data_IF_698964153126
#
_entry.id   IF_698964153126
#
_cell.length_a   1.000
_cell.length_b   1.000
_cell.length_c   1.000
_cell.angle_alpha   90.00
_cell.angle_beta   90.00
_cell.angle_gamma   90.00
#
_symmetry.space_group_name_H-M   'P 1'
#
loop_
_entity.id
_entity.type
_entity.pdbx_description
1 polymer ?
#
# COMPACT_ATOMS: atom_id res chain seq x y z
N UNK A 1 29.77 -28.55 22.45
CA UNK A 1 29.53 -27.49 21.75
C UNK A 1 27.84 -27.91 21.24
N UNK A 2 27.28 -26.89 22.10
CA UNK A 2 25.57 -27.29 21.93
C UNK A 2 25.43 -26.26 20.86
N UNK A 3 24.50 -26.91 19.92
CA UNK A 3 24.13 -26.11 18.77
C UNK A 3 22.78 -25.91 18.76
N UNK A 4 22.12 -24.46 18.88
CA UNK A 4 20.72 -24.35 18.53
C UNK A 4 20.52 -24.14 17.32
N UNK A 5 19.18 -23.95 17.13
CA UNK A 5 18.89 -24.43 15.68
C UNK A 5 17.14 -23.36 16.19
N UNK A 6 17.25 -22.51 14.51
CA UNK A 6 15.52 -21.42 14.99
C UNK A 6 14.64 -22.09 14.65
N UNK A 7 13.68 -22.87 15.53
CA UNK A 7 12.21 -23.44 15.27
C UNK A 7 11.09 -22.38 14.81
N UNK A 8 11.41 -21.23 15.32
CA UNK A 8 10.84 -20.20 14.77
C UNK A 8 11.40 -19.08 14.59
N UNK A 9 10.48 -18.31 14.23
CA UNK A 9 11.21 -16.84 13.56
C UNK A 9 10.01 -15.72 12.95
N UNK A 10 9.42 -15.14 13.78
CA UNK A 10 8.77 -13.96 13.23
C UNK A 10 9.02 -12.40 13.85
N UNK A 11 8.73 -11.45 12.79
CA UNK A 11 9.21 -10.15 13.10
C UNK A 11 7.88 -9.34 12.45
N UNK A 12 7.94 -8.25 13.19
CA UNK A 12 6.36 -7.18 12.99
C UNK A 12 6.93 -5.80 12.95
N UNK A 13 6.94 -5.39 11.65
CA UNK A 13 7.15 -4.23 11.33
C UNK A 13 6.04 -3.54 11.24
N UNK A 14 6.04 -2.46 12.40
CA UNK A 14 5.05 -1.13 12.29
C UNK A 14 5.81 -0.04 11.55
N UNK A 15 5.14 0.97 11.15
CA UNK A 15 5.96 2.12 10.92
C UNK A 15 7.21 2.40 11.14
N UNK A 16 7.23 3.02 12.54
CA UNK A 16 7.92 3.12 13.62
C UNK A 16 9.01 2.11 14.10
N UNK A 17 8.51 1.08 13.98
CA UNK A 17 9.16 -0.15 15.21
C UNK A 17 9.46 -1.50 14.38
N UNK A 18 10.31 -1.95 14.86
CA UNK A 18 10.62 -3.27 14.58
C UNK A 18 10.89 -4.23 15.77
N UNK A 19 9.83 -5.02 15.82
CA UNK A 19 10.33 -6.21 17.07
C UNK A 19 10.60 -7.66 16.34
N UNK A 20 11.32 -8.48 16.68
CA UNK A 20 11.77 -10.03 16.66
C UNK A 20 11.30 -10.97 17.43
N UNK A 21 10.42 -11.93 17.65
CA UNK A 21 10.06 -13.03 17.87
C UNK A 21 10.68 -14.39 17.40
N UNK A 22 11.63 -15.19 18.31
CA UNK A 22 12.23 -16.06 17.83
C UNK A 22 12.37 -17.32 19.02
N UNK A 23 12.32 -18.58 18.60
CA UNK A 23 12.26 -19.87 19.20
C UNK A 23 13.30 -20.51 19.35
N UNK A 24 13.68 -21.47 19.95
CA UNK A 24 14.96 -22.15 19.70
C UNK A 24 14.66 -23.97 19.91
N UNK A 25 15.64 -25.01 19.63
CA UNK A 25 15.55 -25.84 19.98
C UNK A 25 15.64 -26.61 21.24
N UNK A 26 16.81 -25.85 21.70
CA UNK A 26 17.53 -25.87 22.88
C UNK A 26 17.63 -24.08 23.68
N UNK A 27 17.31 -24.21 25.06
CA UNK A 27 17.39 -23.14 25.49
C UNK A 27 18.71 -22.84 25.64
N UNK A 28 18.51 -21.29 25.11
CA UNK A 28 19.98 -20.52 24.74
C UNK A 28 19.82 -18.70 25.52
N UNK A 29 20.78 -18.16 25.79
CA UNK A 29 20.80 -16.61 25.76
C UNK A 29 21.07 -16.14 24.42
N UNK A 30 19.95 -15.26 23.62
CA UNK A 30 20.41 -14.97 22.20
C UNK A 30 20.45 -13.48 22.68
N UNK A 31 21.75 -12.85 21.36
CA UNK A 31 21.59 -11.67 21.45
C UNK A 31 20.92 -10.96 19.75
N UNK A 32 20.82 -10.11 19.37
CA UNK A 32 20.91 -9.39 18.10
C UNK A 32 21.33 -8.69 17.53
N UNK A 33 22.63 -8.71 16.42
CA UNK A 33 22.60 -7.53 15.75
C UNK A 33 21.98 -7.47 14.29
N UNK A 34 21.81 -6.22 14.29
CA UNK A 34 20.99 -5.19 13.32
C UNK A 34 21.71 -4.14 12.78
N UNK A 35 21.17 -4.04 11.95
CA UNK A 35 21.66 -2.45 11.04
C UNK A 35 21.17 -2.18 9.55
N UNK A 36 20.89 -0.97 9.73
CA UNK A 36 20.09 0.15 8.47
C UNK A 36 20.50 -0.26 6.97
N UNK A 37 21.97 -0.67 6.80
CA UNK A 37 22.87 -1.48 5.90
C UNK A 37 23.19 -2.58 5.54
N UNK A 38 23.30 -3.43 4.12
CA UNK A 38 23.39 -5.29 4.21
C UNK A 38 24.90 -5.19 4.72
N UNK A 39 25.34 -5.98 5.69
CA UNK A 39 26.20 -6.48 5.47
C UNK A 39 27.35 -6.59 5.09
N UNK A 40 28.77 -7.00 5.08
CA UNK A 40 29.36 -7.97 4.54
C UNK A 40 29.64 -9.02 4.68
N UNK A 41 29.82 -10.05 3.78
CA UNK A 41 29.74 -11.53 3.92
C UNK A 41 31.30 -11.98 3.70
N UNK A 42 32.07 -12.63 4.74
CA UNK A 42 33.29 -13.19 3.81
C UNK A 42 33.04 -14.87 4.58
N UNK A 43 33.48 -15.82 3.36
CA UNK A 43 33.23 -16.64 3.66
C UNK A 43 34.22 -17.55 4.88
N UNK A 44 33.34 -18.56 5.40
CA UNK A 44 34.21 -19.37 6.51
C UNK A 44 34.42 -20.88 6.25
N UNK A 45 35.87 -21.28 6.11
CA UNK A 45 36.20 -22.62 6.09
C UNK A 45 36.57 -23.38 7.42
N UNK A 46 36.68 -24.45 7.31
CA UNK A 46 37.08 -25.43 8.04
C UNK A 46 38.15 -26.46 7.58
N UNK A 47 39.85 -26.65 8.16
CA UNK A 47 40.27 -27.79 7.76
C UNK A 47 39.77 -29.05 8.12
N UNK A 48 39.19 -30.06 7.03
CA UNK A 48 39.35 -31.25 8.18
C UNK A 48 39.84 -32.29 6.94
N UNK A 49 40.85 -33.08 7.37
CA UNK A 49 41.65 -34.21 6.33
C UNK A 49 42.69 -33.05 5.78
N UNK A 50 43.28 -32.37 6.02
CA UNK A 50 43.83 -31.22 5.10
C UNK A 50 43.31 -30.90 3.97
N UNK A 51 42.26 -30.61 4.11
CA UNK A 51 40.76 -30.21 2.77
C UNK A 51 40.44 -29.07 3.25
N UNK A 52 40.07 -28.02 3.02
CA UNK A 52 39.33 -26.69 3.30
C UNK A 52 37.87 -26.96 2.56
N UNK A 53 37.08 -26.91 3.94
CA UNK A 53 35.27 -27.48 3.67
C UNK A 53 34.73 -26.27 3.70
N UNK A 54 33.73 -25.65 2.75
CA UNK A 54 33.39 -24.61 3.01
C UNK A 54 32.10 -24.85 4.43
N UNK A 55 31.95 -23.95 4.91
CA UNK A 55 30.99 -24.11 6.10
C UNK A 55 30.19 -22.92 6.65
N UNK A 56 30.15 -21.77 5.17
CA UNK A 56 29.21 -20.84 5.61
C UNK A 56 30.09 -19.58 5.70
N UNK A 57 28.77 -18.47 5.87
CA UNK A 57 29.59 -17.01 6.22
C UNK A 57 29.52 -16.31 7.35
N UNK A 58 30.34 -15.55 7.40
CA UNK A 58 30.30 -14.95 8.66
C UNK A 58 29.94 -13.21 8.04
N UNK A 59 29.37 -12.65 8.90
CA UNK A 59 28.38 -11.38 8.43
C UNK A 59 29.47 -10.11 8.88
N UNK A 60 29.92 -9.26 8.63
CA UNK A 60 31.35 -8.36 9.02
C UNK A 60 29.73 -6.93 8.88
N UNK A 61 29.90 -6.49 9.90
CA UNK A 61 29.19 -5.47 10.17
C UNK A 61 30.10 -4.27 10.44
N UNK A 62 30.14 -2.90 10.13
CA UNK A 62 30.97 -1.92 10.11
C UNK A 62 30.39 -1.25 11.72
N UNK A 63 29.12 -0.87 11.77
CA UNK A 63 28.66 -0.32 13.36
C UNK A 63 27.20 -0.94 13.38
N UNK A 64 27.45 -2.34 13.78
CA UNK A 64 25.95 -2.82 14.37
C UNK A 64 25.63 -2.27 15.14
N UNK A 65 23.85 -1.96 15.45
CA UNK A 65 23.72 -1.64 16.86
C UNK A 65 23.37 -3.30 17.37
N UNK A 66 23.81 -3.41 18.99
CA UNK A 66 22.98 -4.82 19.63
C UNK A 66 21.93 -4.54 20.58
N UNK A 67 21.28 -5.68 20.95
CA UNK A 67 19.69 -5.36 21.46
C UNK A 67 20.39 -7.14 22.15
N UNK A 68 20.36 -7.13 23.34
CA UNK A 68 20.16 -8.68 24.24
C UNK A 68 18.52 -9.09 24.04
N UNK A 69 18.24 -10.41 23.98
CA UNK A 69 16.50 -10.70 24.52
C UNK A 69 15.80 -9.80 25.74
N UNK A 70 14.73 -9.96 25.83
CA UNK A 70 13.99 -9.19 26.70
C UNK A 70 14.08 -10.22 27.49
N UNK A 71 13.44 -11.83 27.50
CA UNK A 71 13.68 -12.45 28.27
C UNK A 71 14.70 -12.68 29.92
N UNK A 72 14.84 -13.08 30.50
CA UNK A 72 15.43 -13.60 31.73
C UNK A 72 16.47 -14.77 31.31
N UNK A 73 17.85 -14.17 31.41
CA UNK A 73 18.27 -15.99 31.40
C UNK A 73 18.09 -16.66 30.02
N UNK A 74 18.49 -18.02 30.38
CA UNK A 74 18.55 -18.99 28.96
C UNK A 74 16.75 -19.58 28.87
N UNK A 75 16.27 -19.07 28.10
CA UNK A 75 14.95 -19.19 27.42
C UNK A 75 14.92 -20.41 26.03
N UNK A 76 13.57 -20.98 25.83
CA UNK A 76 13.27 -21.03 24.41
C UNK A 76 12.89 -20.08 23.48
N UNK A 77 12.05 -19.26 23.88
CA UNK A 77 11.32 -17.77 23.29
C UNK A 77 12.30 -16.56 23.60
N UNK A 78 12.24 -15.99 22.37
CA UNK A 78 13.31 -14.59 22.85
C UNK A 78 12.56 -13.72 21.78
N UNK A 79 12.76 -12.08 22.38
CA UNK A 79 11.71 -11.26 22.19
C UNK A 79 12.55 -10.11 22.22
N UNK A 80 12.74 -9.34 20.74
CA UNK A 80 13.69 -8.16 20.93
C UNK A 80 12.90 -7.19 20.20
N UNK A 81 13.18 -5.80 20.97
CA UNK A 81 12.61 -4.43 20.25
C UNK A 81 11.24 -4.38 21.59
N UNK A 82 10.97 -3.16 21.24
CA UNK A 82 10.69 -2.53 20.32
C UNK A 82 12.08 -1.94 19.88
N UNK A 83 12.37 -1.78 18.82
CA UNK A 83 13.48 -1.14 17.93
C UNK A 83 12.98 0.13 17.14
N UNK A 84 13.11 1.37 17.29
CA UNK A 84 12.66 2.53 16.54
C UNK A 84 13.53 2.91 15.56
N UNK A 85 12.55 3.03 14.26
CA UNK A 85 12.68 2.93 13.13
C UNK A 85 12.33 4.26 11.95
N UNK A 86 12.68 4.56 11.21
CA UNK A 86 12.11 5.74 10.23
C UNK A 86 11.05 4.62 9.75
N UNK A 87 9.85 5.09 9.10
CA UNK A 87 8.97 4.29 8.13
C UNK A 87 9.82 3.87 6.75
N UNK A 88 10.53 4.11 6.35
CA UNK A 88 11.87 3.81 5.05
C UNK A 88 12.55 3.13 5.14
N UNK A 89 12.98 2.83 6.64
CA UNK A 89 14.27 1.82 6.84
C UNK A 89 14.27 0.51 6.07
N UNK A 90 15.06 0.04 5.72
CA UNK A 90 15.46 -1.47 5.55
C UNK A 90 16.74 -1.60 6.86
N UNK A 91 15.76 -2.66 7.22
CA UNK A 91 16.81 -3.33 7.75
C UNK A 91 16.89 -4.68 8.40
N UNK A 92 18.26 -5.36 8.09
CA UNK A 92 19.65 -6.28 8.29
C UNK A 92 19.59 -6.98 9.92
N UNK A 93 19.23 -8.09 10.13
CA UNK A 93 19.91 -8.35 11.63
C UNK A 93 19.91 -10.01 11.15
N UNK A 94 20.61 -10.50 12.44
CA UNK A 94 21.01 -12.01 12.59
C UNK A 94 20.69 -11.71 13.63
N UNK A 95 19.98 -13.38 15.04
CA UNK A 95 20.36 -13.85 15.91
C UNK A 95 21.90 -14.58 16.73
N UNK A 96 22.40 -14.52 17.18
CA UNK A 96 24.15 -14.96 18.06
C UNK A 96 23.60 -15.50 19.28
N UNK A 97 24.49 -16.42 19.67
CA UNK A 97 24.68 -16.65 20.92
C UNK A 97 26.48 -16.82 21.06
N UNK A 98 26.82 -16.16 22.42
CA UNK A 98 28.16 -16.14 22.66
C UNK A 98 28.65 -17.48 22.93
N UNK A 99 29.71 -18.49 22.10
CA UNK A 99 29.90 -19.52 22.72
C UNK A 99 31.12 -19.47 23.86
N UNK A 100 31.19 -20.61 24.57
CA UNK A 100 32.29 -20.66 25.95
C UNK A 100 33.59 -20.44 26.12
N UNK A 101 34.13 -21.05 24.67
CA UNK A 101 35.75 -20.85 24.26
C UNK A 101 36.12 -21.60 22.74
N UNK A 102 37.15 -20.74 22.16
CA UNK A 102 36.86 -19.47 22.12
C UNK A 102 35.94 -18.50 21.82
N UNK A 103 35.55 -17.49 22.69
CA UNK A 103 34.43 -16.69 22.43
C UNK A 103 33.91 -16.35 20.70
N UNK A 104 33.46 -17.05 20.28
CA UNK A 104 33.12 -17.05 19.28
C UNK A 104 31.37 -16.74 18.73
N UNK A 105 31.22 -16.10 17.96
CA UNK A 105 29.89 -15.84 18.28
C UNK A 105 29.47 -17.09 16.79
N UNK A 106 28.37 -17.23 17.46
CA UNK A 106 27.57 -18.75 16.82
C UNK A 106 26.15 -17.99 15.85
N UNK A 107 26.55 -17.81 14.79
CA UNK A 107 25.52 -16.91 13.94
C UNK A 107 24.24 -17.28 13.13
N UNK A 108 23.44 -17.21 13.23
CA UNK A 108 22.07 -17.28 13.18
C UNK A 108 21.97 -17.05 11.41
N UNK A 109 21.12 -17.19 10.61
CA UNK A 109 20.74 -16.69 8.93
C UNK A 109 20.66 -15.17 9.03
N UNK A 110 21.14 -14.55 8.22
CA UNK A 110 21.49 -13.09 8.07
C UNK A 110 19.31 -12.73 7.46
N UNK A 111 18.60 -12.40 8.35
CA UNK A 111 17.39 -11.78 7.77
C UNK A 111 17.34 -10.21 7.35
N UNK A 112 16.18 -9.92 6.65
CA UNK A 112 16.03 -8.65 5.73
C UNK A 112 14.61 -8.47 5.83
N UNK A 113 14.27 -6.99 6.77
CA UNK A 113 13.40 -6.75 7.20
C UNK A 113 12.88 -5.51 6.18
N UNK A 114 12.42 -5.28 5.27
CA UNK A 114 11.57 -4.13 4.13
C UNK A 114 11.31 -2.97 5.09
N UNK A 115 11.30 -1.70 5.12
CA UNK A 115 9.78 -1.04 5.46
C UNK A 115 8.44 -1.61 5.18
N UNK A 116 7.62 -1.35 6.32
CA UNK A 116 6.18 -1.98 6.14
C UNK A 116 5.52 -1.58 5.01
N UNK A 117 4.76 -2.03 3.91
CA UNK A 117 4.01 -1.57 3.24
C UNK A 117 3.06 -0.09 3.67
N UNK A 118 3.53 0.92 3.02
CA UNK A 118 2.59 1.96 3.78
C UNK A 118 1.55 1.86 2.82
N UNK A 119 0.57 2.62 3.61
CA UNK A 119 -0.81 2.63 3.26
C UNK A 119 -0.80 3.44 1.81
N UNK A 120 -0.98 3.05 0.79
CA UNK A 120 -1.42 3.69 -0.46
C UNK A 120 -2.78 4.84 -0.56
N UNK A 121 -2.44 5.89 -1.04
CA UNK A 121 -3.65 6.67 -0.88
C UNK A 121 -4.73 5.89 -1.43
N UNK A 122 -5.54 6.31 -0.77
CA UNK A 122 -7.08 5.82 -1.44
C UNK A 122 -7.86 6.57 -0.65
N UNK A 123 -9.40 6.66 -2.09
CA UNK A 123 -10.35 7.20 -1.39
C UNK A 123 -11.71 6.71 -2.25
N UNK A 124 -12.57 6.65 -1.26
CA UNK A 124 -14.26 6.60 -1.93
C UNK A 124 -14.64 7.66 -1.64
N UNK A 125 -15.51 8.30 -2.77
CA UNK A 125 -17.18 9.26 -2.34
C UNK A 125 -17.85 8.77 -2.81
N UNK A 126 -18.90 9.23 -2.39
CA UNK A 126 -20.22 8.95 -3.00
C UNK A 126 -21.32 10.92 -2.80
N UNK A 127 -22.52 10.40 -3.29
CA UNK A 127 -23.54 11.54 -3.29
C UNK A 127 -24.79 10.69 -2.72
N UNK A 128 -25.46 11.20 -1.45
CA UNK A 128 -26.30 10.76 -0.97
C UNK A 128 -27.76 11.22 -1.32
N UNK A 129 -27.62 12.83 -2.23
CA UNK A 129 -28.65 13.36 -2.71
C UNK A 129 -28.96 13.22 -4.03
N UNK A 130 -29.92 12.99 -4.84
CA UNK A 130 -30.30 12.86 -6.40
C UNK A 130 -29.99 14.41 -6.80
N UNK A 131 -28.80 14.19 -8.05
CA UNK A 131 -28.16 15.66 -8.37
C UNK A 131 -29.20 15.29 -10.03
N UNK A 132 -29.64 16.60 -10.41
CA UNK A 132 -30.44 16.52 -11.69
C UNK A 132 -29.34 17.01 -12.78
N UNK A 133 -29.16 15.69 -13.67
CA UNK A 133 -28.42 16.40 -14.78
C UNK A 133 -29.52 16.74 -15.99
N UNK A 134 -29.20 18.20 -17.17
CA UNK A 134 -29.90 18.84 -17.67
C UNK A 134 -30.12 17.83 -18.92
N UNK A 135 -30.79 18.44 -19.93
CA UNK A 135 -30.75 17.72 -20.98
C UNK A 135 -29.78 18.62 -21.77
N UNK A 136 -28.75 17.50 -22.56
CA UNK A 136 -28.02 18.18 -23.97
C UNK A 136 -26.89 18.99 -23.26
N UNK A 137 -26.58 18.85 -21.47
CA UNK A 137 -25.58 19.43 -20.70
C UNK A 137 -24.73 18.91 -20.24
N UNK A 138 -23.51 19.00 -20.07
CA UNK A 138 -22.50 17.99 -19.13
C UNK A 138 -22.50 18.63 -18.15
N UNK A 139 -22.67 18.00 -16.95
CA UNK A 139 -22.61 18.44 -15.43
C UNK A 139 -21.52 17.75 -14.66
N UNK A 140 -20.34 18.05 -14.04
CA UNK A 140 -19.96 17.69 -13.04
C UNK A 140 -20.68 16.99 -11.80
N UNK A 141 -20.45 16.25 -11.46
CA UNK A 141 -21.30 15.39 -10.47
C UNK A 141 -20.20 16.00 -9.27
N UNK A 142 -20.89 16.08 -8.10
CA UNK A 142 -21.44 16.53 -6.62
C UNK A 142 -20.80 15.26 -5.85
N UNK A 143 -20.08 15.12 -5.14
CA UNK A 143 -20.42 14.25 -3.78
C UNK A 143 -20.02 14.82 -2.43
N UNK A 144 -20.94 14.51 -1.56
CA UNK A 144 -21.20 15.10 -0.45
C UNK A 144 -21.11 14.42 0.67
N UNK A 145 -20.19 12.86 0.56
CA UNK A 145 -20.07 11.95 1.49
C UNK A 145 -19.31 11.03 1.28
N UNK A 146 -18.69 10.62 2.06
CA UNK A 146 -16.91 9.77 2.02
C UNK A 146 -17.54 8.80 2.45
N UNK A 147 -16.99 7.69 2.15
CA UNK A 147 -17.07 5.68 2.44
C UNK A 147 -15.52 5.71 3.04
N UNK A 148 -14.56 6.27 2.49
CA UNK A 148 -13.29 6.07 3.36
C UNK A 148 -12.42 7.12 2.60
N UNK A 149 -11.56 7.75 3.24
CA UNK A 149 -10.52 8.94 2.60
C UNK A 149 -9.06 8.63 3.84
N UNK A 150 -8.46 7.70 2.88
CA UNK A 150 -6.77 7.70 4.03
C UNK A 150 -6.34 8.71 4.20
N UNK A 151 -6.06 9.82 3.03
CA UNK A 151 -5.11 10.71 2.70
C UNK A 151 -5.39 12.09 2.39
N UNK A 152 -6.71 12.63 3.04
CA UNK A 152 -7.34 13.40 3.16
C UNK A 152 -7.56 14.27 1.09
N UNK A 153 -7.57 13.06 0.15
CA UNK A 153 -8.04 13.33 -1.31
C UNK A 153 -8.84 14.22 -1.48
N UNK A 154 -9.97 14.05 -0.56
CA UNK A 154 -11.14 14.93 -0.99
C UNK A 154 -11.36 15.89 0.16
N UNK A 155 -11.90 16.88 -0.43
CA UNK A 155 -12.23 18.29 0.37
C UNK A 155 -13.59 18.79 0.52
N UNK A 156 -14.20 18.31 1.23
CA UNK A 156 -16.04 18.60 1.42
C UNK A 156 -16.11 20.36 1.05
N UNK A 157 -15.27 21.37 0.77
CA UNK A 157 -15.45 22.52 0.35
C UNK A 157 -15.11 22.44 -1.37
N UNK A 158 -15.10 21.49 -2.27
CA UNK A 158 -14.45 21.84 -3.24
C UNK A 158 -15.30 19.68 -3.52
N UNK A 159 -16.15 19.78 -3.21
CA UNK A 159 -17.33 18.58 -3.13
C UNK A 159 -17.12 18.09 -4.81
N UNK A 160 -16.93 18.33 -5.73
CA UNK A 160 -16.65 17.83 -7.52
C UNK A 160 -15.78 17.17 -7.95
N UNK A 161 -14.24 16.68 -6.82
CA UNK A 161 -13.07 16.26 -7.55
C UNK A 161 -11.98 16.05 -5.91
N UNK A 162 -11.14 14.96 -6.60
CA UNK A 162 -9.87 14.86 -6.05
C UNK A 162 -9.07 15.30 -5.93
N UNK A 163 -8.39 16.07 -4.86
CA UNK A 163 -7.03 17.13 -5.40
C UNK A 163 -5.91 15.77 -4.52
N UNK A 164 -4.60 16.12 -5.57
CA UNK A 164 -3.50 14.67 -5.48
C UNK A 164 -2.55 15.67 -4.52
N UNK A 165 -2.17 14.54 -3.42
CA UNK A 165 -0.95 15.56 -2.06
C UNK A 165 0.55 15.24 -2.86
N UNK A 166 0.59 14.16 -3.31
CA UNK A 166 1.39 13.06 -3.87
C UNK A 166 2.05 12.60 -4.92
N UNK A 167 3.01 13.35 -6.16
CA UNK A 167 2.62 12.59 -7.29
C UNK A 167 2.90 11.18 -7.09
N UNK A 168 1.88 10.43 -8.10
CA UNK A 168 2.09 8.38 -8.11
C UNK A 168 1.17 8.17 -9.36
N UNK A 169 1.58 7.14 -9.85
CA UNK A 169 0.60 6.17 -10.50
C UNK A 169 -0.77 5.91 -9.75
N UNK A 170 -1.94 6.75 -10.64
CA UNK A 170 -2.78 6.25 -9.82
C UNK A 170 -4.14 5.13 -10.77
N UNK A 171 -5.27 4.25 -10.22
CA UNK A 171 -6.30 3.73 -10.59
C UNK A 171 -7.34 4.66 -10.10
N UNK A 172 -8.35 5.20 -11.27
CA UNK A 172 -9.61 5.68 -10.47
C UNK A 172 -10.82 5.50 -11.23
N UNK A 173 -11.78 5.61 -10.94
CA UNK A 173 -13.39 5.50 -11.63
C UNK A 173 -14.23 5.63 -11.18
N UNK A 174 -15.51 6.10 -11.96
CA UNK A 174 -16.78 6.18 -10.92
C UNK A 174 -17.91 4.81 -11.87
N UNK A 175 -18.71 4.76 -10.20
CA UNK A 175 -19.82 4.16 -10.97
C UNK A 175 -21.04 5.01 -10.56
N UNK A 176 -21.88 4.72 -11.51
CA UNK A 176 -23.55 6.00 -11.73
C UNK A 176 -24.25 5.22 -11.89
N UNK A 177 -25.71 5.48 -11.94
CA UNK A 177 -27.14 5.03 -12.51
C UNK A 177 -27.63 6.45 -12.78
N UNK A 178 -28.41 6.79 -13.64
CA UNK A 178 -29.89 7.54 -14.06
C UNK A 178 -30.89 6.84 -12.64
N UNK A 179 -31.85 7.51 -12.53
CA UNK A 179 -33.25 7.16 -11.89
C UNK A 179 -34.66 6.90 -13.09
N UNK A 180 -34.27 6.73 -13.94
CA UNK A 180 -34.83 6.25 -15.16
C UNK A 180 -34.84 5.02 -15.98
N UNK A 181 -35.53 4.52 -16.84
CA UNK A 181 -35.45 3.39 -17.77
C UNK A 181 -36.29 4.11 -18.95
N UNK A 182 -36.16 5.15 -19.31
CA UNK A 182 -36.05 5.54 -20.79
C UNK A 182 -35.07 5.56 -21.51
N UNK A 183 -35.50 5.81 -22.75
CA UNK A 183 -34.45 5.66 -24.18
C UNK A 183 -33.25 6.64 -24.20
N UNK A 184 -31.84 6.88 -23.99
CA UNK A 184 -31.11 7.78 -24.38
C UNK A 184 -29.90 7.16 -24.22
N UNK A 185 -29.22 8.75 -25.13
CA UNK A 185 -27.82 8.66 -25.44
C UNK A 185 -27.42 9.00 -23.96
N UNK A 186 -26.31 8.17 -23.31
CA UNK A 186 -25.65 9.00 -22.01
C UNK A 186 -24.04 9.45 -22.02
N UNK A 187 -23.23 9.69 -21.97
CA UNK A 187 -21.94 9.95 -21.71
C UNK A 187 -21.59 10.29 -19.95
N UNK A 188 -20.23 10.12 -19.71
CA UNK A 188 -19.85 9.64 -18.47
C UNK A 188 -18.13 10.12 -19.06
N UNK A 189 -17.22 10.71 -18.14
CA UNK A 189 -15.86 10.95 -18.62
C UNK A 189 -15.26 11.48 -17.57
N UNK A 190 -14.08 10.77 -17.06
CA UNK A 190 -13.16 11.59 -15.99
C UNK A 190 -12.19 12.41 -16.84
N UNK A 191 -12.13 13.54 -16.11
CA UNK A 191 -11.00 14.79 -16.60
C UNK A 191 -10.42 15.25 -15.53
N UNK A 192 -9.23 15.80 -16.26
CA UNK A 192 -8.52 16.94 -14.75
C UNK A 192 -9.56 17.98 -14.55
N UNK A 193 -9.49 18.91 -13.39
CA UNK A 193 -10.38 20.22 -13.70
C UNK A 193 -9.86 21.24 -14.37
N UNK A 194 -10.58 21.62 -15.42
CA UNK A 194 -10.26 22.91 -15.96
C UNK A 194 -9.20 21.55 -17.19
N UNK A 195 -9.16 21.04 -17.47
CA UNK A 195 -8.15 20.30 -18.28
C UNK A 195 -8.39 19.33 -19.29
N UNK A 196 -7.63 18.07 -19.48
CA UNK A 196 -7.97 17.38 -20.57
C UNK A 196 -8.64 16.44 -20.03
N UNK A 197 -9.33 15.22 -21.15
CA UNK A 197 -10.35 14.43 -20.39
C UNK A 197 -8.96 13.05 -20.53
N UNK A 198 -9.35 12.17 -19.79
CA UNK A 198 -8.15 11.48 -19.27
C UNK A 198 -9.28 9.79 -19.29
N UNK A 199 -10.25 9.38 -19.63
CA UNK A 199 -11.17 8.52 -19.76
C UNK A 199 -12.60 8.93 -20.11
N UNK A 200 -13.26 7.73 -20.96
CA UNK A 200 -14.89 8.22 -21.74
C UNK A 200 -15.07 7.07 -21.56
N UNK A 201 -16.76 6.69 -20.96
CA UNK A 201 -17.34 5.89 -21.30
C UNK A 201 -19.03 6.60 -21.92
N UNK A 202 -19.44 5.63 -23.02
CA UNK A 202 -20.70 6.11 -23.74
C UNK A 202 -21.41 4.83 -24.10
N UNK A 203 -22.98 5.01 -23.96
CA UNK A 203 -23.33 3.69 -23.72
C UNK A 203 -25.30 4.58 -24.43
N UNK A 204 -25.75 3.63 -25.12
CA UNK A 204 -26.92 4.03 -25.56
C UNK A 204 -27.89 3.25 -24.56
N UNK A 205 -29.32 3.90 -23.89
CA UNK A 205 -29.68 3.02 -23.07
C UNK A 205 -31.02 2.66 -24.38
N UNK A 206 -31.41 1.68 -24.49
CA UNK A 206 -32.76 0.74 -24.92
C UNK A 206 -33.53 0.52 -24.13
N UNK A 207 -35.02 1.52 -23.77
CA UNK A 207 -35.63 1.30 -22.95
C UNK A 207 -36.27 0.10 -22.48
N UNK A 208 -36.62 -0.13 -20.94
CA UNK A 208 -36.77 -1.07 -20.18
C UNK A 208 -36.10 -2.29 -19.54
N UNK A 209 -34.66 -1.58 -19.24
CA UNK A 209 -33.83 -2.22 -18.86
C UNK A 209 -33.69 -2.18 -16.98
N UNK A 210 -34.34 -2.79 -16.44
CA UNK A 210 -33.77 -3.07 -14.65
C UNK A 210 -32.51 -3.67 -14.52
N UNK A 211 -31.52 -2.73 -14.01
CA UNK A 211 -31.84 -1.80 -13.58
C UNK A 211 -32.10 -0.24 -13.36
N UNK A 212 -31.59 0.21 -14.45
CA UNK A 212 -31.56 1.29 -15.32
C UNK A 212 -30.11 1.43 -16.24
N UNK A 213 -30.13 2.93 -16.45
CA UNK A 213 -28.52 3.27 -17.35
C UNK A 213 -27.45 3.19 -16.32
N UNK A 214 -26.86 1.88 -16.15
CA UNK A 214 -25.58 1.88 -15.05
C UNK A 214 -24.37 2.02 -15.89
N UNK A 215 -23.52 2.85 -15.77
CA UNK A 215 -21.99 3.08 -15.93
C UNK A 215 -21.48 2.57 -14.74
N UNK A 216 -20.67 1.82 -15.22
CA UNK A 216 -18.75 1.88 -14.56
C UNK A 216 -17.92 1.74 -15.00
N UNK A 217 -16.87 2.04 -15.01
CA UNK A 217 -15.49 2.88 -15.72
C UNK A 217 -14.15 3.06 -15.00
N UNK A 218 -13.02 2.91 -15.53
CA UNK A 218 -11.90 3.32 -14.26
C UNK A 218 -10.77 3.55 -15.19
N UNK A 219 -10.00 4.04 -15.26
CA UNK A 219 -8.58 4.06 -15.87
C UNK A 219 -7.48 4.46 -14.99
N UNK A 220 -6.20 4.20 -15.49
CA UNK A 220 -5.14 4.46 -14.70
C UNK A 220 -4.30 5.64 -15.43
N UNK A 221 -3.62 6.48 -14.85
CA UNK A 221 -3.02 7.81 -14.96
C UNK A 221 -2.27 8.15 -14.63
N UNK A 222 -1.14 8.60 -14.50
CA UNK A 222 -0.07 9.36 -13.61
C UNK A 222 -0.42 10.74 -13.33
N UNK A 223 -0.62 11.14 -11.93
CA UNK A 223 -1.01 12.49 -11.63
C UNK A 223 0.19 13.09 -10.61
N UNK A 224 0.54 14.37 -11.03
CA UNK A 224 1.05 15.29 -10.32
C UNK A 224 0.47 15.62 -8.63
N UNK A 225 1.43 15.80 -7.68
CA UNK A 225 0.50 17.31 -6.51
C UNK A 225 0.12 18.48 -7.11
N UNK A 226 -1.03 18.19 -6.24
CA UNK A 226 -2.26 19.84 -7.03
C UNK A 226 -2.97 19.37 -8.11
N UNK A 227 -2.80 18.36 -9.18
CA UNK A 227 -3.62 17.79 -10.08
C UNK A 227 -5.01 17.38 -9.63
N UNK A 228 -6.01 17.49 -9.97
CA UNK A 228 -7.30 17.42 -9.67
C UNK A 228 -8.17 16.64 -10.55
N UNK A 229 -9.13 15.88 -10.20
CA UNK A 229 -9.43 14.51 -11.03
C UNK A 229 -11.44 14.78 -10.59
N UNK A 230 -11.79 15.06 -12.43
CA UNK A 230 -13.26 15.31 -11.33
C UNK A 230 -14.14 14.14 -13.01
N UNK A 231 -15.68 13.97 -12.63
CA UNK A 231 -16.35 12.86 -13.39
C UNK A 231 -17.65 14.16 -13.93
N UNK A 232 -17.65 14.31 -15.29
CA UNK A 232 -19.12 15.17 -15.83
C UNK A 232 -20.30 13.45 -16.75
N UNK A 233 -20.64 13.84 -16.29
CA UNK A 233 -22.33 13.24 -16.66
C UNK A 233 -23.09 14.36 -17.95
N UNK A 234 -23.27 13.29 -19.30
CA UNK A 234 -24.33 13.76 -20.26
C UNK A 234 -25.44 13.25 -20.71
N UNK A 235 -25.94 13.65 -20.84
CA UNK A 235 -27.00 12.62 -21.78
C UNK A 235 -28.63 13.41 -22.35
N UNK A 236 -28.75 12.62 -23.39
CA UNK A 236 -29.75 13.54 -24.88
C UNK A 236 -31.81 13.00 -23.93
N UNK A 237 -31.81 12.54 -23.51
CA UNK A 237 -33.50 11.69 -22.83
C UNK A 237 -34.59 12.78 -22.81
N UNK A 238 -34.30 14.12 -23.42
CA UNK A 238 -35.45 14.86 -23.96
C UNK A 238 -35.87 16.01 -22.79
N UNK A 239 -35.30 15.74 -21.79
CA UNK A 239 -35.63 16.48 -20.12
C UNK A 239 -34.56 15.98 -19.32
N UNK A 240 -34.35 16.81 -17.96
CA UNK A 240 -33.25 16.22 -17.31
C UNK A 240 -33.42 15.22 -16.67
N UNK A 241 -32.83 14.65 -15.85
CA UNK A 241 -32.78 13.41 -15.38
C UNK A 241 -31.73 13.34 -14.25
N UNK A 242 -32.29 12.68 -13.36
CA UNK A 242 -31.34 12.38 -11.70
C UNK A 242 -30.64 11.27 -11.81
N UNK A 243 -29.25 11.52 -10.73
CA UNK A 243 -28.67 10.13 -10.68
C UNK A 243 -29.26 10.06 -10.01
N UNK A 244 -29.46 8.31 -9.35
CA UNK A 244 -30.00 7.74 -8.58
C UNK A 244 -29.26 7.61 -7.59
N UNK A 245 -29.85 7.67 -6.29
CA UNK A 245 -28.65 7.14 -5.14
C UNK A 245 -29.11 5.93 -4.60
N UNK A 246 -27.88 5.82 -4.53
CA UNK A 246 -28.11 4.10 -3.77
C UNK A 246 -26.28 4.04 -3.10
N UNK A 247 -26.55 4.05 -1.81
CA UNK A 247 -25.13 4.66 -0.84
C UNK A 247 -23.77 3.57 -1.15
N UNK A 248 -24.55 2.23 -1.75
CA UNK A 248 -22.95 0.98 -1.81
C UNK A 248 -23.08 1.09 -3.65
N UNK A 249 -23.92 1.87 -4.48
CA UNK A 249 -23.31 1.39 -5.85
C UNK A 249 -23.51 2.89 -6.57
N UNK A 250 -24.17 4.07 -6.35
CA UNK A 250 -24.41 4.99 -7.01
C UNK A 250 -24.47 6.30 -6.65
N UNK A 251 -24.17 7.53 -7.08
CA UNK A 251 -22.82 7.74 -7.85
C UNK A 251 -21.69 7.47 -6.86
N UNK A 252 -20.48 6.47 -6.95
CA UNK A 252 -19.22 6.83 -6.13
C UNK A 252 -18.21 6.73 -7.66
N UNK A 253 -16.87 7.88 -7.27
CA UNK A 253 -16.05 8.34 -7.77
C UNK A 253 -14.92 7.43 -6.44
N UNK A 254 -13.74 6.93 -6.89
CA UNK A 254 -13.05 6.36 -6.17
C UNK A 254 -11.34 6.51 -7.03
N UNK A 255 -10.52 6.42 -5.99
CA UNK A 255 -9.05 6.67 -6.35
C UNK A 255 -8.48 5.70 -5.46
N UNK A 256 -7.11 5.19 -6.13
CA UNK A 256 -6.19 4.66 -5.19
C UNK A 256 -4.79 4.49 -5.83
N UNK A 257 -3.68 4.58 -5.50
CA UNK A 257 -2.48 4.91 -5.55
C UNK A 257 -2.03 3.12 -6.24
N UNK A 258 -1.56 2.76 -7.18
CA UNK A 258 -1.60 1.34 -7.83
C UNK A 258 0.30 1.13 -8.09
N UNK A 259 1.14 2.94 -8.06
CA UNK A 259 2.60 2.29 -8.41
C UNK A 259 3.13 3.65 -7.89
N UNK A 260 4.50 4.18 -8.10
CA UNK A 260 5.25 5.01 -8.21
C UNK A 260 5.26 6.36 -9.29
N UNK A 261 5.28 7.69 -9.13
CA UNK A 261 4.91 8.26 -10.70
C UNK A 261 6.31 7.42 -11.61
N UNK A 262 5.48 7.36 -12.94
CA UNK A 262 6.32 7.18 -13.55
C UNK A 262 7.30 7.93 -14.34
N UNK A 263 8.62 8.08 -13.78
CA UNK A 263 9.60 8.61 -13.99
C UNK A 263 9.94 8.37 -15.60
N UNK A 264 9.18 9.13 -16.71
CA UNK A 264 9.69 9.00 -17.83
C UNK A 264 10.60 10.16 -17.77
N UNK A 265 12.50 9.28 -17.83
CA UNK A 265 13.12 10.49 -17.84
C UNK A 265 13.24 11.29 -19.41
N UNK A 266 13.51 12.69 -18.91
CA UNK A 266 12.98 14.03 -20.07
C UNK A 266 13.70 13.18 -21.19
#
# INVERSE_FOLDING_TARGET
MIWWILTYLDNWRPPHKLGVLAETNLGAHLFMKWSKHKPARRPVYKRVRAVNVWCGYEYIWDTPNLVEQSQPGITFEHLFGPISLAATDHVWYYLFSIGERPFKECQGPLIHVPPPELPMPSARIYHSVPQTIPWVTSTVLQFDSVLYDDYGLYDPAQPDRFTISAGALYAFGCSFRFATTLPMGARCWIHLAGGPQLAEHSHFVNGNNWPGCSFSFGTQYPLRPGDAIQVSVYHTSGAGRDIAVDPLSSPHFWIAQIGAYPISPP
#
